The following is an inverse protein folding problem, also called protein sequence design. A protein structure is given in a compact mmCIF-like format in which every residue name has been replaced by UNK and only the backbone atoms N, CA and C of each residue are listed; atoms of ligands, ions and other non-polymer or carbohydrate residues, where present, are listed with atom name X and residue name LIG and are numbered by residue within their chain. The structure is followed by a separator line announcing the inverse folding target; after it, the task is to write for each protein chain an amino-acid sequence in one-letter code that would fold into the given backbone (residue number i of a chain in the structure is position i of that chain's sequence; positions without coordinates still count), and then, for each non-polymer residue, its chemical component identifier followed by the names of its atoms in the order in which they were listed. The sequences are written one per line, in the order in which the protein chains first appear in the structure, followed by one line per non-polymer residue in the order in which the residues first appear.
data_IF_077144514001
#
_entry.id   IF_077144514001
#
_cell.length_a   1.000
_cell.length_b   1.000
_cell.length_c   1.000
_cell.angle_alpha   90.00
_cell.angle_beta   90.00
_cell.angle_gamma   90.00
#
_symmetry.space_group_name_H-M   'P 1'
#
loop_
_entity.id
_entity.type
_entity.pdbx_description
1 polymer ?
#
# COMPACT_ATOMS: atom_id res chain seq x y z
N UNK A 1 -49.81 -54.80 12.77
CA UNK A 1 -50.67 -54.26 12.48
C UNK A 1 -50.68 -53.51 11.25
N UNK A 2 -51.25 -54.23 10.16
CA UNK A 2 -52.33 -54.39 9.40
C UNK A 2 -52.04 -53.29 8.47
N UNK A 3 -52.03 -53.89 6.94
CA UNK A 3 -52.88 -53.89 6.01
C UNK A 3 -53.77 -52.42 5.61
N UNK A 4 -53.68 -52.20 4.64
CA UNK A 4 -53.67 -52.82 2.98
C UNK A 4 -54.24 -51.70 2.11
N UNK A 5 -54.20 -51.77 0.76
CA UNK A 5 -54.77 -51.47 -0.10
C UNK A 5 -55.24 -50.31 -0.67
N UNK A 6 -55.33 -49.94 -1.96
CA UNK A 6 -55.84 -50.72 -3.31
C UNK A 6 -55.16 -49.57 -4.35
N UNK A 7 -54.34 -51.08 -5.50
CA UNK A 7 -54.68 -49.86 -6.71
C UNK A 7 -56.07 -50.79 -7.46
N UNK A 8 -56.69 -49.72 -8.88
CA UNK A 8 -56.47 -50.73 -10.03
C UNK A 8 -55.78 -49.99 -11.07
N UNK A 9 -55.15 -51.00 -11.97
CA UNK A 9 -55.44 -51.65 -12.97
C UNK A 9 -56.33 -50.66 -14.25
N UNK A 10 -56.17 -50.54 -15.68
CA UNK A 10 -55.65 -51.37 -16.65
C UNK A 10 -55.44 -50.63 -17.65
N UNK A 11 -54.51 -50.65 -18.78
CA UNK A 11 -54.46 -51.73 -20.10
C UNK A 11 -55.15 -51.46 -21.69
N UNK A 12 -53.96 -51.37 -22.60
CA UNK A 12 -54.63 -51.62 -23.89
C UNK A 12 -55.05 -50.18 -24.57
N UNK A 13 -54.04 -49.83 -25.58
CA UNK A 13 -53.19 -50.60 -26.53
C UNK A 13 -54.12 -50.63 -27.83
N UNK A 14 -54.05 -50.38 -29.13
CA UNK A 14 -54.17 -50.38 -30.71
C UNK A 14 -54.06 -49.41 -31.17
N UNK A 15 -52.37 -49.28 -32.18
CA UNK A 15 -52.31 -49.48 -33.14
C UNK A 15 -53.80 -48.56 -34.50
N UNK A 16 -53.03 -47.89 -35.53
CA UNK A 16 -52.99 -48.91 -36.56
C UNK A 16 -52.39 -47.63 -37.81
N UNK A 17 -51.15 -47.88 -38.18
CA UNK A 17 -50.80 -47.25 -39.60
C UNK A 17 -51.78 -47.61 -40.74
N UNK A 18 -51.87 -47.13 -41.86
CA UNK A 18 -52.44 -46.78 -42.93
C UNK A 18 -52.96 -48.23 -43.90
N UNK A 19 -53.62 -48.39 -44.42
CA UNK A 19 -53.60 -49.11 -45.93
C UNK A 19 -55.02 -48.27 -46.44
N UNK A 20 -54.94 -47.89 -47.62
CA UNK A 20 -55.31 -46.40 -48.56
C UNK A 20 -56.83 -47.11 -49.34
N UNK A 21 -57.73 -46.76 -49.14
CA UNK A 21 -58.75 -46.61 -50.29
C UNK A 21 -60.07 -46.00 -50.35
N UNK A 22 -60.17 -44.82 -51.26
CA UNK A 22 -61.68 -44.14 -52.14
C UNK A 22 -62.74 -43.61 -51.03
N UNK A 23 -63.14 -42.97 -52.10
CA UNK A 23 -64.29 -41.66 -51.99
C UNK A 23 -64.63 -40.88 -50.71
N UNK A 24 -64.80 -39.52 -51.26
CA UNK A 24 -65.50 -38.23 -51.43
C UNK A 24 -67.04 -38.68 -50.64
N UNK A 25 -67.65 -37.81 -50.28
CA UNK A 25 -67.17 -36.21 -49.34
C UNK A 25 -68.37 -35.87 -48.21
N UNK A 26 -68.63 -34.51 -47.46
CA UNK A 26 -68.98 -33.69 -47.50
C UNK A 26 -69.83 -34.32 -45.54
N UNK A 27 -70.03 -33.71 -44.75
CA UNK A 27 -70.74 -32.56 -44.39
C UNK A 27 -70.09 -32.10 -42.29
N UNK A 28 -70.62 -30.79 -42.55
CA UNK A 28 -69.92 -29.94 -41.06
C UNK A 28 -70.40 -30.13 -39.91
N UNK A 29 -69.35 -30.77 -38.57
CA UNK A 29 -69.93 -30.14 -37.90
C UNK A 29 -68.64 -29.56 -37.03
N UNK A 30 -68.91 -27.87 -37.04
CA UNK A 30 -68.16 -26.77 -36.18
C UNK A 30 -68.89 -27.42 -34.64
N UNK A 31 -67.58 -27.97 -33.96
CA UNK A 31 -67.92 -27.43 -32.68
C UNK A 31 -66.71 -26.92 -31.90
N UNK A 32 -66.96 -25.77 -30.82
CA UNK A 32 -66.57 -24.67 -30.27
C UNK A 32 -64.95 -24.81 -29.25
N UNK A 33 -63.90 -25.37 -29.50
CA UNK A 33 -62.65 -25.25 -28.96
C UNK A 33 -61.35 -24.40 -28.57
N UNK A 34 -61.81 -24.01 -29.83
CA UNK A 34 -60.83 -22.85 -30.35
C UNK A 34 -60.48 -21.44 -29.48
N UNK A 35 -60.94 -21.25 -28.66
CA UNK A 35 -60.56 -20.17 -27.98
C UNK A 35 -59.73 -20.07 -26.59
N UNK A 36 -59.40 -20.92 -26.15
CA UNK A 36 -58.94 -20.92 -24.96
C UNK A 36 -57.26 -21.50 -25.42
N UNK A 37 -56.66 -21.62 -26.26
CA UNK A 37 -55.27 -21.91 -26.65
C UNK A 37 -54.32 -21.18 -26.67
N UNK A 38 -54.81 -19.47 -27.24
CA UNK A 38 -53.63 -18.67 -27.55
C UNK A 38 -53.43 -17.59 -26.40
N UNK A 39 -54.65 -17.74 -25.66
CA UNK A 39 -53.76 -16.40 -24.13
C UNK A 39 -53.09 -17.39 -23.72
N UNK A 40 -53.10 -18.69 -23.02
CA UNK A 40 -51.88 -19.28 -22.52
C UNK A 40 -50.88 -19.57 -22.94
N UNK A 41 -50.18 -19.46 -24.11
CA UNK A 41 -48.79 -19.58 -24.72
C UNK A 41 -48.47 -18.01 -24.56
N UNK A 42 -49.23 -17.14 -24.73
CA UNK A 42 -49.00 -15.74 -24.74
C UNK A 42 -48.28 -15.34 -23.57
N UNK A 43 -49.01 -15.84 -22.21
CA UNK A 43 -48.62 -15.37 -20.82
C UNK A 43 -47.29 -16.48 -20.74
N UNK A 44 -47.08 -17.56 -21.17
CA UNK A 44 -46.09 -18.44 -21.05
C UNK A 44 -45.05 -17.68 -21.69
N UNK A 45 -44.96 -17.44 -23.11
CA UNK A 45 -43.75 -16.36 -23.77
C UNK A 45 -43.39 -15.42 -23.26
N UNK A 46 -44.35 -14.45 -22.83
CA UNK A 46 -43.86 -13.14 -21.79
C UNK A 46 -43.73 -13.69 -20.36
N UNK A 47 -43.53 -14.60 -19.92
CA UNK A 47 -42.96 -15.25 -18.30
C UNK A 47 -41.62 -15.74 -18.90
N UNK A 48 -41.44 -15.96 -20.13
CA UNK A 48 -40.21 -17.06 -20.08
C UNK A 48 -39.43 -15.55 -20.80
N UNK A 49 -39.87 -14.43 -21.33
CA UNK A 49 -38.96 -12.94 -21.40
C UNK A 49 -39.18 -12.49 -20.74
N UNK A 50 -39.95 -12.48 -19.45
CA UNK A 50 -39.40 -12.01 -18.41
C UNK A 50 -38.39 -12.19 -17.38
N UNK A 51 -38.33 -13.68 -17.30
CA UNK A 51 -37.08 -14.44 -16.47
C UNK A 51 -36.06 -14.47 -17.13
N UNK A 52 -35.47 -13.86 -18.24
CA UNK A 52 -34.31 -13.74 -19.00
C UNK A 52 -33.82 -12.45 -18.76
N UNK A 53 -34.46 -11.74 -18.06
CA UNK A 53 -33.83 -9.55 -17.81
C UNK A 53 -34.01 -10.37 -16.72
N UNK A 54 -33.33 -11.09 -15.48
CA UNK A 54 -33.66 -11.11 -14.23
C UNK A 54 -31.82 -11.62 -13.74
N UNK A 55 -31.24 -12.11 -14.84
CA UNK A 55 -29.96 -13.03 -14.72
C UNK A 55 -28.82 -11.99 -14.72
N UNK A 56 -28.99 -11.02 -15.32
CA UNK A 56 -27.55 -10.27 -15.60
C UNK A 56 -27.18 -9.38 -14.55
N UNK A 57 -28.04 -8.89 -13.36
CA UNK A 57 -27.55 -7.83 -12.82
C UNK A 57 -26.79 -7.82 -11.48
N UNK A 58 -26.69 -9.49 -11.16
CA UNK A 58 -25.57 -10.03 -10.23
C UNK A 58 -24.49 -10.05 -9.90
N UNK A 59 -24.03 -10.64 -11.64
CA UNK A 59 -22.49 -11.48 -11.61
C UNK A 59 -21.42 -10.52 -11.08
N UNK A 60 -21.64 -8.95 -11.59
CA UNK A 60 -20.59 -8.10 -11.31
C UNK A 60 -20.00 -7.74 -10.04
N UNK A 61 -20.97 -8.03 -9.16
CA UNK A 61 -20.68 -7.17 -7.75
C UNK A 61 -20.02 -7.70 -6.59
N UNK A 62 -19.86 -9.01 -6.47
CA UNK A 62 -19.52 -9.86 -5.80
C UNK A 62 -18.03 -10.10 -5.89
N UNK A 63 -17.97 -10.84 -7.57
CA UNK A 63 -16.75 -10.95 -8.09
C UNK A 63 -15.65 -9.63 -7.68
N UNK A 64 -15.74 -8.55 -8.55
CA UNK A 64 -15.53 -7.10 -8.04
C UNK A 64 -14.66 -7.10 -6.75
N UNK A 65 -15.47 -7.69 -5.70
CA UNK A 65 -15.41 -7.43 -4.28
C UNK A 65 -13.79 -7.74 -3.95
N UNK A 66 -13.63 -9.30 -4.12
CA UNK A 66 -12.43 -10.35 -3.87
C UNK A 66 -11.34 -9.45 -4.50
N UNK A 67 -11.35 -9.24 -5.79
CA UNK A 67 -10.63 -8.84 -6.55
C UNK A 67 -9.78 -7.83 -5.82
N UNK A 68 -10.49 -6.30 -5.86
CA UNK A 68 -9.99 -5.40 -5.10
C UNK A 68 -9.11 -5.78 -3.61
N UNK A 69 -9.18 -6.62 -3.23
CA UNK A 69 -8.53 -6.82 -2.06
C UNK A 69 -7.07 -7.45 -2.37
N UNK A 70 -6.37 -8.46 -3.53
CA UNK A 70 -5.91 -8.91 -3.95
C UNK A 70 -4.94 -8.08 -4.51
N UNK A 71 -5.08 -6.91 -5.08
CA UNK A 71 -5.13 -6.21 -6.27
C UNK A 71 -4.05 -5.25 -5.30
N UNK A 72 -4.80 -4.76 -4.37
CA UNK A 72 -4.37 -3.65 -3.51
C UNK A 72 -3.26 -4.66 -2.44
N UNK A 73 -3.41 -5.50 -2.43
CA UNK A 73 -1.91 -6.32 -1.52
C UNK A 73 -0.91 -6.47 -2.40
N UNK A 74 -1.07 -6.84 -3.92
CA UNK A 74 -0.13 -7.10 -4.42
C UNK A 74 0.76 -5.74 -5.06
N UNK A 75 -0.22 -4.51 -5.06
CA UNK A 75 0.61 -3.29 -5.49
C UNK A 75 1.32 -2.81 -4.22
N UNK A 76 0.65 -3.08 -2.68
CA UNK A 76 1.42 -2.57 -1.77
C UNK A 76 2.63 -3.28 -1.36
N UNK A 77 2.52 -4.74 -1.59
CA UNK A 77 3.84 -5.66 -1.79
C UNK A 77 5.28 -5.02 -2.33
N UNK A 78 4.38 -4.93 -3.85
CA UNK A 78 5.84 -4.69 -5.39
C UNK A 78 6.11 -2.86 -4.98
N UNK A 79 5.65 -2.15 -4.09
CA UNK A 79 6.16 -0.68 -3.75
C UNK A 79 6.78 -1.06 -2.16
N UNK A 80 6.50 -1.67 -1.43
CA UNK A 80 7.35 -2.23 -0.22
C UNK A 80 8.58 -2.54 -0.26
N UNK A 81 8.47 -3.53 -1.84
CA UNK A 81 9.76 -4.84 -2.24
C UNK A 81 10.60 -3.27 -3.14
N UNK A 82 10.34 -2.63 -3.82
CA UNK A 82 10.77 -1.71 -4.25
C UNK A 82 11.78 -0.93 -3.30
N UNK A 83 11.12 -0.24 -2.51
CA UNK A 83 11.58 1.01 -1.84
C UNK A 83 12.45 0.07 -0.97
N UNK A 84 12.53 -1.12 -0.61
CA UNK A 84 13.09 -2.01 0.65
C UNK A 84 14.35 -2.36 -0.60
N UNK A 85 14.49 -2.69 -1.61
CA UNK A 85 15.14 -2.74 -2.43
C UNK A 85 16.12 -1.56 -2.80
N UNK A 86 15.62 -0.39 -2.81
CA UNK A 86 16.72 0.86 -2.77
C UNK A 86 17.22 1.13 -1.61
N UNK A 87 16.60 0.88 -0.17
CA UNK A 87 17.41 1.21 0.84
C UNK A 87 18.67 0.21 0.77
N UNK A 88 18.88 -1.39 0.39
CA UNK A 88 19.75 -2.13 0.11
C UNK A 88 20.63 -1.36 -0.90
N UNK A 89 20.10 -1.09 -2.12
CA UNK A 89 20.90 -0.60 -3.12
C UNK A 89 22.12 0.65 -2.88
N UNK A 90 21.49 1.38 -1.69
CA UNK A 90 22.08 2.30 -1.63
C UNK A 90 22.97 2.58 -0.07
N UNK A 91 22.98 1.17 0.45
CA UNK A 91 23.91 0.78 1.15
C UNK A 91 24.85 0.49 0.40
N UNK A 92 24.77 -0.59 -0.78
CA UNK A 92 25.53 -0.61 -1.82
C UNK A 92 26.47 0.17 -2.29
N UNK A 93 26.05 1.20 -2.51
CA UNK A 93 26.26 2.45 -3.26
C UNK A 93 25.66 2.59 -4.79
N UNK A 94 24.88 1.03 -4.85
CA UNK A 94 24.15 1.15 -6.25
C UNK A 94 23.19 2.41 -6.42
N UNK A 95 22.73 2.71 -7.46
CA UNK A 95 21.34 3.75 -8.03
C UNK A 95 20.42 3.37 -7.37
N UNK A 96 19.35 3.70 -6.59
CA UNK A 96 17.96 3.62 -6.35
C UNK A 96 17.05 3.81 -7.23
N UNK A 97 16.27 3.08 -7.87
CA UNK A 97 15.34 3.08 -9.16
C UNK A 97 14.04 3.08 -8.51
N UNK A 98 12.97 3.66 -9.13
CA UNK A 98 11.53 4.07 -8.79
C UNK A 98 10.79 4.26 -10.11
N UNK A 99 9.95 3.06 -9.86
CA UNK A 99 8.32 2.96 -10.92
C UNK A 99 7.08 3.53 -10.33
N UNK A 100 6.28 4.38 -10.78
CA UNK A 100 5.48 4.54 -10.62
C UNK A 100 3.66 4.00 -11.71
N UNK A 101 2.92 3.28 -10.49
CA UNK A 101 1.75 2.73 -11.17
C UNK A 101 1.00 3.94 -12.42
N UNK A 102 1.32 3.84 -13.50
CA UNK A 102 1.11 4.40 -14.26
C UNK A 102 -0.49 4.43 -14.91
N UNK A 103 -1.14 3.34 -15.26
CA UNK A 103 -2.41 2.40 -15.45
C UNK A 103 -2.81 1.01 -14.96
N UNK A 104 -4.47 0.65 -14.23
CA UNK A 104 -4.54 -0.68 -14.13
C UNK A 104 -5.71 -0.67 -15.31
N UNK A 105 -5.44 -1.65 -15.81
CA UNK A 105 -6.65 -2.20 -17.23
C UNK A 105 -6.75 -3.67 -17.02
N UNK A 106 -8.22 -4.27 -16.60
CA UNK A 106 -8.52 -5.39 -16.34
C UNK A 106 -9.39 -5.92 -18.23
N UNK A 107 -8.53 -7.40 -18.09
CA UNK A 107 -9.13 -8.02 -19.19
C UNK A 107 -10.14 -8.94 -18.46
N UNK A 108 -11.15 -9.46 -19.20
CA UNK A 108 -12.01 -10.77 -18.72
C UNK A 108 -11.77 -12.17 -19.77
N UNK A 109 -10.89 -13.09 -19.37
CA UNK A 109 -11.45 -14.16 -20.61
C UNK A 109 -12.77 -15.53 -19.89
N UNK A 110 -12.86 -16.11 -20.96
CA UNK A 110 -14.18 -17.03 -20.50
C UNK A 110 -13.61 -18.34 -20.83
N UNK A 111 -13.32 -19.36 -19.82
CA UNK A 111 -12.87 -20.28 -19.95
C UNK A 111 -13.85 -21.56 -20.04
N UNK A 112 -14.55 -22.11 -20.66
CA UNK A 112 -15.23 -23.58 -20.62
C UNK A 112 -14.38 -24.44 -20.80
N UNK A 113 -14.01 -25.20 -19.07
CA UNK A 113 -13.90 -26.48 -18.66
C UNK A 113 -14.52 -27.39 -19.03
N UNK A 114 -14.27 -28.45 -19.98
CA UNK A 114 -15.25 -29.70 -20.30
C UNK A 114 -14.51 -31.13 -19.53
N UNK A 115 -14.55 -31.19 -18.02
CA UNK A 115 -14.18 -31.76 -17.56
C UNK A 115 -14.85 -33.66 -17.60
N UNK A 116 -13.99 -34.32 -18.66
CA UNK A 116 -14.49 -35.33 -19.06
C UNK A 116 -13.87 -36.90 -17.85
N UNK A 117 -13.73 -36.39 -16.21
CA UNK A 117 -13.63 -37.29 -15.90
C UNK A 117 -13.82 -36.83 -14.50
N UNK A 118 -15.01 -37.76 -14.09
CA UNK A 118 -15.44 -37.78 -12.77
C UNK A 118 -14.62 -38.66 -11.45
N UNK A 119 -13.83 -37.98 -11.00
CA UNK A 119 -13.77 -38.13 -9.96
C UNK A 119 -14.50 -37.75 -8.54
N UNK A 120 -15.11 -39.08 -7.97
CA UNK A 120 -15.60 -38.58 -6.64
C UNK A 120 -15.18 -38.87 -5.37
N UNK A 121 -14.22 -37.12 -4.98
CA UNK A 121 -13.35 -36.77 -4.10
C UNK A 121 -14.26 -35.09 -3.66
N UNK A 122 -14.68 -35.44 -2.09
CA UNK A 122 -14.35 -34.64 -1.18
C UNK A 122 -15.19 -32.88 -1.38
N UNK A 123 -16.17 -33.54 -0.17
CA UNK A 123 -17.14 -32.02 0.15
C UNK A 123 -16.05 -31.02 1.14
N UNK A 124 -15.77 -30.18 0.40
CA UNK A 124 -14.82 -29.23 0.97
C UNK A 124 -15.21 -27.84 -0.18
N UNK A 125 -15.73 -27.66 -1.22
CA UNK A 125 -15.78 -26.78 -1.97
C UNK A 125 -16.98 -26.59 -2.09
N UNK A 126 -17.35 -25.79 -1.70
CA UNK A 126 -19.24 -25.28 -2.17
C UNK A 126 -19.05 -23.46 -3.17
N UNK A 127 -18.93 -24.15 -4.23
CA UNK A 127 -18.90 -23.15 -5.64
C UNK A 127 -20.02 -23.19 -5.68
N UNK A 128 -21.02 -22.48 -5.26
CA UNK A 128 -21.67 -21.71 -6.17
C UNK A 128 -22.36 -22.20 -7.28
N UNK A 129 -23.60 -22.97 -6.71
CA UNK A 129 -24.63 -23.33 -7.62
C UNK A 129 -24.43 -24.19 -9.18
N UNK A 130 -24.78 -25.42 -8.93
CA UNK A 130 -25.20 -26.56 -9.85
C UNK A 130 -26.21 -26.21 -11.51
N UNK A 131 -25.89 -25.84 -12.62
CA UNK A 131 -26.49 -26.85 -13.74
C UNK A 131 -25.71 -26.95 -14.90
N UNK A 132 -24.85 -27.82 -15.11
CA UNK A 132 -24.03 -27.93 -16.29
C UNK A 132 -23.42 -27.13 -16.89
N UNK A 133 -22.06 -26.77 -17.02
CA UNK A 133 -21.40 -26.17 -17.50
C UNK A 133 -20.24 -24.91 -16.21
N UNK A 134 -18.74 -25.49 -15.94
CA UNK A 134 -17.97 -24.86 -15.71
C UNK A 134 -17.60 -23.37 -16.61
N UNK A 135 -18.30 -22.94 -16.31
CA UNK A 135 -18.01 -21.31 -17.00
C UNK A 135 -17.49 -20.39 -15.74
N UNK A 136 -15.69 -20.79 -16.23
CA UNK A 136 -14.90 -19.92 -15.21
C UNK A 136 -14.54 -18.31 -15.54
N UNK A 137 -14.85 -17.59 -15.26
CA UNK A 137 -14.78 -16.14 -15.74
C UNK A 137 -13.49 -15.56 -15.14
N UNK A 138 -12.33 -15.77 -15.79
CA UNK A 138 -10.78 -14.94 -15.14
C UNK A 138 -10.61 -13.81 -15.38
N UNK A 139 -10.58 -12.96 -14.59
CA UNK A 139 -9.92 -11.60 -14.88
C UNK A 139 -8.45 -11.38 -14.61
N UNK A 140 -7.39 -10.80 -15.93
CA UNK A 140 -6.07 -10.87 -15.49
C UNK A 140 -6.17 -9.25 -15.92
N UNK A 141 -5.69 -8.64 -14.57
CA UNK A 141 -5.60 -7.24 -15.03
C UNK A 141 -3.86 -6.71 -15.05
N UNK A 142 -3.68 -5.76 -16.15
CA UNK A 142 -2.15 -5.40 -16.84
C UNK A 142 -2.03 -4.46 -15.77
N UNK A 143 -0.93 -4.40 -15.21
CA UNK A 143 -0.48 -3.14 -14.43
C UNK A 143 0.51 -2.65 -14.95
N UNK A 144 0.59 -1.12 -15.51
CA UNK A 144 1.59 -0.64 -16.24
C UNK A 144 2.49 0.46 -15.36
N UNK A 145 3.69 0.32 -15.42
CA UNK A 145 5.03 0.53 -14.77
C UNK A 145 5.13 1.78 -15.24
N UNK A 146 5.44 2.97 -14.62
CA UNK A 146 6.34 4.10 -15.49
C UNK A 146 7.29 4.63 -14.89
N UNK A 147 8.59 4.62 -14.94
CA UNK A 147 9.94 5.21 -14.58
C UNK A 147 9.67 6.59 -13.70
N UNK A 148 9.92 7.00 -13.06
CA UNK A 148 10.16 8.25 -12.69
C UNK A 148 11.30 8.80 -12.79
N UNK A 149 11.43 9.79 -14.00
CA UNK A 149 12.41 10.25 -14.14
C UNK A 149 12.29 11.91 -14.30
N UNK A 150 13.20 12.70 -14.89
CA UNK A 150 13.41 14.40 -15.11
C UNK A 150 12.78 15.09 -14.20
N UNK A 151 11.52 16.08 -14.46
CA UNK A 151 11.10 16.84 -13.31
C UNK A 151 10.33 16.00 -12.09
N UNK A 152 9.30 15.28 -12.43
CA UNK A 152 8.97 14.56 -11.68
C UNK A 152 10.00 13.93 -10.72
N UNK A 153 11.33 13.63 -10.97
CA UNK A 153 12.01 13.01 -9.70
C UNK A 153 12.97 13.98 -9.16
N UNK A 154 13.33 15.27 -9.52
CA UNK A 154 13.67 16.00 -8.90
C UNK A 154 12.76 16.53 -7.87
N UNK A 155 11.30 16.59 -8.03
CA UNK A 155 10.45 17.30 -7.51
C UNK A 155 9.90 16.09 -6.10
N UNK A 156 9.71 14.95 -6.39
CA UNK A 156 9.64 13.94 -5.69
C UNK A 156 10.80 12.76 -4.82
N UNK A 157 12.23 13.01 -5.64
CA UNK A 157 12.98 12.79 -4.72
C UNK A 157 14.31 13.19 -4.14
N UNK A 158 14.50 14.36 -4.90
CA UNK A 158 15.63 15.15 -4.52
C UNK A 158 15.50 16.69 -3.82
N UNK A 159 13.83 17.13 -3.85
CA UNK A 159 13.68 18.14 -3.18
C UNK A 159 13.46 18.14 -1.56
N UNK A 160 13.90 18.77 -0.99
CA UNK A 160 13.76 18.71 0.63
C UNK A 160 12.44 18.92 0.86
N UNK A 161 12.33 17.87 1.98
CA UNK A 161 10.72 17.84 2.73
C UNK A 161 10.69 19.48 3.46
N UNK A 162 8.96 19.49 2.71
CA UNK A 162 8.47 20.96 3.41
C UNK A 162 8.28 20.72 4.70
N UNK A 163 8.66 21.98 5.33
CA UNK A 163 7.72 22.08 6.77
C UNK A 163 6.47 21.72 6.94
N UNK A 164 5.54 21.94 5.65
CA UNK A 164 3.82 21.74 5.75
C UNK A 164 4.23 20.66 5.72
N UNK A 165 4.80 19.66 5.15
CA UNK A 165 4.64 18.07 5.14
C UNK A 165 5.27 16.94 6.54
N UNK A 166 5.82 18.37 7.42
CA UNK A 166 6.35 17.86 8.84
C UNK A 166 4.98 18.09 9.47
N UNK A 167 4.38 19.20 9.50
CA UNK A 167 2.92 19.75 10.48
C UNK A 167 1.85 18.69 9.83
N UNK A 168 1.98 18.16 8.80
CA UNK A 168 0.71 17.27 8.24
C UNK A 168 1.19 16.12 9.14
N UNK A 169 1.89 15.54 8.94
CA UNK A 169 2.69 14.21 9.80
C UNK A 169 2.58 14.22 11.17
N UNK A 170 2.92 14.95 12.16
CA UNK A 170 2.59 15.62 13.48
C UNK A 170 1.04 15.66 13.69
N UNK A 171 0.15 16.37 12.85
CA UNK A 171 -1.27 16.08 12.93
C UNK A 171 -2.20 14.56 12.66
N UNK A 172 -1.12 13.73 11.76
CA UNK A 172 -1.67 12.19 11.49
C UNK A 172 -1.11 11.66 12.62
N UNK A 173 -0.18 12.03 13.89
CA UNK A 173 -0.28 10.87 14.97
C UNK A 173 1.51 10.24 15.02
N UNK A 174 1.85 10.96 14.40
CA UNK A 174 3.24 10.48 14.37
C UNK A 174 4.33 10.90 15.10
N UNK A 175 4.86 10.28 16.18
CA UNK A 175 6.02 10.71 16.71
C UNK A 175 7.00 11.65 16.36
N UNK A 176 7.42 12.63 16.98
CA UNK A 176 7.87 14.15 16.78
C UNK A 176 9.32 13.87 16.64
N UNK A 177 10.04 12.83 17.71
CA UNK A 177 10.84 12.52 17.54
C UNK A 177 11.06 11.51 16.01
N UNK A 178 10.79 10.63 15.86
CA UNK A 178 10.73 10.62 14.20
C UNK A 178 10.74 11.25 13.07
N UNK A 179 9.53 12.27 13.41
CA UNK A 179 9.51 13.09 12.23
C UNK A 179 10.97 13.86 11.97
N UNK A 180 10.97 14.41 13.36
CA UNK A 180 12.34 14.81 13.32
C UNK A 180 13.95 14.43 12.77
N UNK A 181 13.95 13.39 13.25
CA UNK A 181 15.30 12.43 12.96
C UNK A 181 15.39 11.89 11.08
N UNK A 182 14.05 11.73 10.64
CA UNK A 182 14.11 11.84 9.12
C UNK A 182 14.29 12.79 8.84
N UNK A 183 13.21 14.01 9.18
CA UNK A 183 13.32 15.01 8.40
C UNK A 183 14.47 16.37 8.28
N UNK A 184 14.79 16.14 9.29
CA UNK A 184 15.96 17.29 9.65
C UNK A 184 17.55 16.74 9.39
N UNK A 185 18.07 17.10 9.21
CA UNK A 185 19.90 17.37 8.98
C UNK A 185 20.67 17.85 9.97
N UNK A 186 19.92 19.28 10.63
CA UNK A 186 20.10 20.00 11.52
C UNK A 186 19.29 20.84 11.83
N UNK A 187 19.60 21.09 13.08
CA UNK A 187 18.75 22.76 13.91
C UNK A 187 19.72 22.86 14.83
N UNK A 188 20.11 23.89 13.78
CA UNK A 188 21.15 25.26 14.93
C UNK A 188 22.17 24.35 14.45
N UNK A 189 22.89 24.29 15.50
CA UNK A 189 24.34 23.90 15.80
C UNK A 189 24.06 22.24 15.77
N UNK A 190 23.36 21.90 15.98
CA UNK A 190 22.89 20.14 16.78
C UNK A 190 22.86 19.40 14.98
N UNK A 191 23.71 18.58 14.73
CA UNK A 191 23.84 17.79 13.92
C UNK A 191 23.06 16.49 13.89
N UNK A 192 22.23 16.07 13.12
CA UNK A 192 21.44 14.67 13.13
C UNK A 192 22.07 13.80 11.71
N UNK A 193 23.15 13.56 12.09
CA UNK A 193 24.33 12.78 10.65
C UNK A 193 23.96 12.97 9.79
N UNK A 194 24.08 14.71 8.70
CA UNK A 194 24.25 14.98 8.02
C UNK A 194 24.90 14.36 6.87
N UNK A 195 25.93 13.74 7.27
CA UNK A 195 26.94 12.84 6.36
C UNK A 195 26.25 11.39 5.86
N UNK A 196 25.27 10.85 6.51
CA UNK A 196 24.52 10.11 5.96
C UNK A 196 23.09 10.50 5.53
N UNK A 197 23.04 11.58 4.98
CA UNK A 197 21.57 12.15 3.80
C UNK A 197 21.82 11.86 2.58
N UNK A 198 23.65 11.25 2.44
CA UNK A 198 24.45 11.00 0.99
C UNK A 198 24.67 9.43 1.43
N UNK A 199 25.92 8.66 0.48
CA UNK A 199 25.85 8.01 0.67
C UNK A 199 27.07 7.57 1.50
N UNK A 200 27.35 6.38 2.14
CA UNK A 200 27.58 5.96 3.54
C UNK A 200 28.94 6.66 3.92
N UNK A 201 29.11 7.30 5.05
CA UNK A 201 30.22 7.85 5.49
C UNK A 201 31.18 7.14 5.84
N UNK A 202 32.52 7.68 5.51
CA UNK A 202 33.68 6.99 6.04
C UNK A 202 33.98 7.38 7.57
N UNK A 203 33.88 8.01 7.76
CA UNK A 203 34.14 8.99 9.37
C UNK A 203 32.28 9.11 9.88
N UNK A 204 32.47 8.71 11.54
CA UNK A 204 31.34 8.73 12.03
C UNK A 204 30.53 10.34 12.28
N UNK A 205 29.58 10.58 11.70
CA UNK A 205 28.50 11.88 12.39
C UNK A 205 27.89 12.19 13.35
N UNK A 206 28.07 13.59 13.65
CA UNK A 206 27.71 13.75 15.24
C UNK A 206 25.87 13.62 15.11
N UNK A 207 25.46 12.98 16.02
CA UNK A 207 23.99 13.05 15.96
C UNK A 207 23.14 13.15 17.42
N UNK A 208 24.16 12.86 18.71
CA UNK A 208 23.45 12.67 19.70
C UNK A 208 23.14 13.59 20.40
N UNK A 209 23.40 14.83 20.34
CA UNK A 209 22.82 15.87 20.89
C UNK A 209 21.26 16.28 20.43
N UNK A 210 21.72 16.39 19.08
CA UNK A 210 20.45 16.16 18.29
C UNK A 210 19.06 14.91 18.64
N UNK A 211 19.78 13.72 18.97
CA UNK A 211 18.78 12.74 19.11
C UNK A 211 17.93 13.10 20.64
N UNK A 212 18.95 13.56 21.65
CA UNK A 212 18.23 13.33 22.79
C UNK A 212 18.05 14.64 22.89
N UNK A 213 17.79 15.90 22.16
CA UNK A 213 16.78 16.99 21.88
C UNK A 213 15.41 16.79 21.75
N UNK A 214 15.37 16.14 20.48
CA UNK A 214 14.06 15.30 19.85
C UNK A 214 13.26 14.63 21.19
N UNK A 215 13.80 13.93 21.93
CA UNK A 215 13.03 13.31 22.38
C UNK A 215 12.93 14.30 23.83
N UNK A 216 13.28 15.43 24.22
CA UNK A 216 12.13 15.73 24.98
C UNK A 216 11.01 16.71 24.27
N UNK A 217 11.27 16.55 23.05
CA UNK A 217 9.89 16.91 21.86
C UNK A 217 9.56 15.99 22.24
N UNK A 218 9.33 14.46 22.03
CA UNK A 218 8.37 13.37 22.28
C UNK A 218 8.05 13.32 23.83
N UNK A 219 8.54 13.42 24.72
CA UNK A 219 7.73 13.55 25.89
C UNK A 219 6.98 14.60 26.00
N UNK A 220 6.89 16.13 25.92
CA UNK A 220 6.17 17.22 25.57
C UNK A 220 4.75 16.62 24.62
N UNK A 221 4.96 15.98 23.50
CA UNK A 221 4.08 15.12 22.38
C UNK A 221 2.98 14.16 23.35
N UNK A 222 3.74 13.57 24.01
CA UNK A 222 3.00 12.35 24.90
C UNK A 222 1.86 12.54 25.71
N UNK A 223 2.44 14.01 26.37
CA UNK A 223 1.57 14.99 27.06
C UNK A 223 0.71 16.11 26.81
N UNK A 224 0.38 15.68 25.43
CA UNK A 224 -0.22 16.75 24.51
C UNK A 224 0.06 18.34 24.88
N UNK A 225 1.70 18.58 25.17
CA UNK A 225 1.94 20.03 25.93
C UNK A 225 2.45 20.58 24.12
N UNK A 226 2.43 19.98 23.48
CA UNK A 226 3.01 20.90 22.43
C UNK A 226 1.71 20.62 20.87
N UNK A 227 2.21 21.77 20.04
CA UNK A 227 1.53 21.90 18.60
C UNK A 227 2.32 22.07 18.26
N UNK A 228 2.67 21.49 16.64
CA UNK A 228 2.42 22.35 15.19
C UNK A 228 1.76 22.74 13.92
N UNK A 229 2.33 24.19 13.91
CA UNK A 229 1.71 24.78 12.93
C UNK A 229 2.39 25.10 12.11
N UNK A 230 1.54 25.49 10.99
CA UNK A 230 2.43 25.80 9.32
C UNK A 230 1.83 27.19 9.43
N UNK A 231 2.85 28.27 9.30
CA UNK A 231 2.47 29.45 8.60
C UNK A 231 3.25 30.22 7.11
N UNK A 232 2.64 31.02 6.94
CA UNK A 232 3.45 31.84 5.80
C UNK A 232 3.92 32.86 6.56
N UNK A 233 4.74 33.67 6.82
CA UNK A 233 5.61 34.94 6.78
C UNK A 233 6.01 35.76 6.06
N UNK A 234 5.32 36.73 5.20
CA UNK A 234 6.10 37.38 4.00
C UNK A 234 6.41 36.45 2.38
N UNK A 235 5.55 35.17 2.50
CA UNK A 235 5.59 34.28 1.56
C UNK A 235 7.14 32.97 2.10
N UNK A 236 7.47 33.42 3.12
CA UNK A 236 8.68 32.20 3.91
C UNK A 236 7.74 31.24 4.65
N UNK A 237 7.95 30.43 4.22
CA UNK A 237 7.22 29.18 4.87
C UNK A 237 8.28 29.00 6.39
N UNK A 238 7.59 28.60 7.52
CA UNK A 238 7.67 28.61 8.99
C UNK A 238 7.38 27.38 9.49
N UNK A 239 7.90 26.46 10.43
CA UNK A 239 7.06 25.63 11.12
C UNK A 239 6.89 26.38 12.61
N UNK A 240 6.03 26.44 13.40
CA UNK A 240 5.59 26.82 14.56
C UNK A 240 5.77 26.17 15.56
N UNK A 241 6.35 25.99 16.54
CA UNK A 241 6.45 24.95 17.89
C UNK A 241 5.68 25.95 18.95
N UNK A 242 4.32 25.35 19.18
CA UNK A 242 3.63 25.77 20.66
C UNK A 242 4.12 25.15 21.91
N UNK A 243 4.30 25.57 22.62
CA UNK A 243 4.24 24.52 24.00
C UNK A 243 3.08 25.16 24.85
N UNK A 244 2.14 24.60 25.73
CA UNK A 244 1.23 25.04 26.50
C UNK A 244 1.49 25.76 27.36
N UNK A 245 1.53 26.82 27.96
CA UNK A 245 1.62 27.83 28.52
C UNK A 245 2.16 26.77 30.35
N UNK A 246 1.11 26.23 30.78
CA UNK A 246 1.12 25.12 32.16
C UNK A 246 2.84 24.45 31.91
N UNK A 247 3.37 23.89 30.48
CA UNK A 247 4.36 23.15 30.32
C UNK A 247 5.74 23.84 29.96
N UNK A 248 5.66 25.10 29.47
CA UNK A 248 6.62 26.23 29.22
C UNK A 248 8.35 26.62 29.81
N UNK A 249 7.44 26.06 31.19
CA UNK A 249 8.47 26.07 32.47
C UNK A 249 9.40 24.45 32.83
N UNK A 250 7.87 23.47 32.29
CA UNK A 250 9.03 22.07 32.39
C UNK A 250 10.48 21.73 32.35
N UNK A 251 11.18 20.88 32.47
CA UNK A 251 12.73 20.70 32.60
C UNK A 251 12.43 20.03 30.82
N UNK A 252 12.03 19.23 30.64
CA UNK A 252 12.13 18.88 28.85
C UNK A 252 12.05 20.31 27.91
N UNK A 253 11.14 21.56 28.48
CA UNK A 253 11.01 22.44 27.62
C UNK A 253 11.65 23.18 27.65
N UNK A 254 12.78 23.60 29.27
CA UNK A 254 13.87 24.13 29.16
C UNK A 254 14.59 23.71 28.65
N UNK A 255 15.19 22.24 28.41
CA UNK A 255 16.29 21.65 28.47
C UNK A 255 16.22 20.90 26.44
N UNK A 256 15.02 21.38 26.11
CA UNK A 256 14.54 21.83 24.34
C UNK A 256 15.54 23.05 24.17
N UNK A 257 15.35 24.09 24.99
CA UNK A 257 15.49 25.51 24.67
C UNK A 257 16.72 25.92 24.85
N UNK A 258 17.76 25.09 25.89
CA UNK A 258 18.69 25.58 25.91
C UNK A 258 19.58 24.69 25.56
N UNK A 259 19.78 23.41 24.91
CA UNK A 259 20.24 22.77 23.88
C UNK A 259 20.35 22.97 22.63
N UNK A 260 19.47 24.33 22.38
CA UNK A 260 19.56 24.77 20.77
C UNK A 260 20.04 26.10 21.00
N UNK A 261 20.46 26.69 22.22
CA UNK A 261 20.89 27.86 22.16
C UNK A 261 19.70 29.03 22.39
N UNK A 262 18.26 28.41 22.24
CA UNK A 262 17.41 29.28 22.74
C UNK A 262 16.74 29.89 24.00
N UNK A 263 16.10 31.35 23.61
CA UNK A 263 15.85 31.58 25.28
C UNK A 263 14.24 30.52 26.18
N UNK A 264 14.85 30.07 27.45
CA UNK A 264 13.96 29.26 27.73
C UNK A 264 12.59 29.84 28.33
N UNK A 265 11.77 29.23 28.51
CA UNK A 265 10.52 29.63 29.33
C UNK A 265 9.21 29.95 28.41
N UNK A 266 9.70 30.19 26.95
CA UNK A 266 8.46 30.78 25.98
C UNK A 266 7.93 29.78 25.61
N UNK A 267 6.48 29.80 25.17
CA UNK A 267 6.10 29.35 24.32
C UNK A 267 5.78 28.71 22.91
N UNK A 268 6.57 29.97 22.38
CA UNK A 268 6.80 29.68 20.89
C UNK A 268 8.27 29.63 20.61
N UNK A 269 8.29 28.67 19.48
CA UNK A 269 9.90 28.79 19.17
C UNK A 269 9.80 28.51 17.30
N UNK A 270 10.11 29.31 16.38
CA UNK A 270 9.85 29.06 14.97
C UNK A 270 11.30 28.71 14.09
N UNK A 271 10.69 27.01 13.71
CA UNK A 271 11.70 26.57 12.99
C UNK A 271 11.47 27.17 11.21
N UNK A 272 12.49 27.66 10.92
CA UNK A 272 12.46 28.21 9.83
C UNK A 272 14.15 27.64 9.01
N UNK A 273 14.45 28.26 7.40
CA UNK A 273 15.68 27.98 6.47
C UNK A 273 16.70 28.45 6.30
N UNK A 274 15.74 30.18 6.63
CA UNK A 274 16.97 31.17 6.94
C UNK A 274 16.25 32.03 8.35
N UNK A 275 17.04 31.63 9.14
CA UNK A 275 16.61 32.57 10.31
C UNK A 275 16.86 33.85 10.16
N UNK A 276 15.95 35.00 10.90
CA UNK A 276 16.50 36.48 10.92
C UNK A 276 17.41 36.62 11.80
N UNK A 277 18.62 37.03 11.30
CA UNK A 277 19.36 37.83 12.36
C UNK A 277 18.78 38.25 13.91
N UNK A 278 19.24 37.96 14.90
CA UNK A 278 19.01 38.76 16.30
C UNK A 278 17.83 38.16 16.99
N UNK A 279 16.71 37.18 16.25
CA UNK A 279 15.52 36.82 17.15
C UNK A 279 16.00 34.98 17.68
N UNK A 280 15.88 35.65 18.58
CA UNK A 280 15.95 34.66 19.99
C UNK A 280 15.30 33.55 20.04
N UNK A 281 14.40 32.90 19.35
CA UNK A 281 13.37 32.33 19.40
C UNK A 281 13.37 31.52 17.57
N UNK A 282 13.88 31.72 16.78
CA UNK A 282 14.25 31.07 15.97
C UNK A 282 14.92 29.95 15.73
N UNK A 283 14.71 28.66 15.04
CA UNK A 283 15.69 27.72 14.69
C UNK A 283 16.08 27.76 13.75
N UNK A 284 17.30 27.60 13.33
CA UNK A 284 17.84 27.26 11.84
C UNK A 284 17.46 26.07 11.31
N UNK A 285 16.83 25.32 10.60
CA UNK A 285 17.10 23.80 9.94
C UNK A 285 17.05 23.39 8.85
N UNK A 286 18.14 22.53 8.73
CA UNK A 286 18.03 21.79 7.47
C UNK A 286 17.43 20.66 6.91
N UNK A 287 16.59 20.75 6.18
CA UNK A 287 15.73 19.42 5.58
C UNK A 287 16.43 18.43 4.95
N UNK A 288 16.20 17.18 5.14
CA UNK A 288 16.25 16.01 4.13
C UNK A 288 15.42 15.73 2.93
N UNK A 289 16.03 15.63 1.86
CA UNK A 289 15.32 14.82 1.06
C UNK A 289 14.43 14.08 0.96
N UNK A 290 13.63 13.36 0.28
CA UNK A 290 13.48 11.76 0.43
C UNK A 290 14.58 10.86 -0.04
N UNK A 291 15.11 11.26 -1.07
CA UNK A 291 16.54 10.07 -1.10
C UNK A 291 17.26 10.48 -0.04
N UNK A 292 17.67 12.11 0.70
CA UNK A 292 17.78 12.09 1.59
C UNK A 292 18.07 11.04 3.17
N UNK A 293 16.16 10.65 3.10
CA UNK A 293 16.01 9.77 4.54
C UNK A 293 15.93 8.51 4.18
N UNK A 294 15.76 8.12 2.42
CA UNK A 294 16.48 6.61 2.33
C UNK A 294 17.90 6.35 2.37
N UNK A 295 18.71 7.39 2.25
CA UNK A 295 20.04 7.34 2.66
C UNK A 295 20.38 7.31 4.08
N UNK A 296 19.84 8.03 4.88
CA UNK A 296 20.01 7.87 6.30
C UNK A 296 19.71 6.80 6.77
N UNK A 297 18.47 5.86 6.21
CA UNK A 297 17.57 4.66 6.46
C UNK A 297 18.37 3.45 5.80
N UNK A 298 18.88 3.70 4.69
CA UNK A 298 20.09 2.62 4.46
C UNK A 298 21.53 2.38 5.56
N UNK A 299 21.70 2.96 6.39
CA UNK A 299 22.28 2.56 7.46
C UNK A 299 21.85 2.08 8.29
N UNK A 300 20.11 1.41 8.30
CA UNK A 300 20.23 0.57 9.09
C UNK A 300 19.79 -0.92 8.22
N UNK A 301 20.50 -0.74 7.25
CA UNK A 301 20.79 -2.35 6.88
C UNK A 301 22.17 -3.36 7.12
N UNK A 302 21.81 -4.19 7.70
CA UNK A 302 22.49 -4.95 8.15
C UNK A 302 22.89 -5.54 7.02
N UNK A 303 24.14 -5.83 6.71
CA UNK A 303 25.01 -6.76 5.42
C UNK A 303 25.45 -8.15 5.83
N UNK A 304 25.57 -8.63 5.18
CA UNK A 304 26.40 -10.21 4.93
C UNK A 304 27.87 -9.69 5.81
N UNK A 305 28.65 -10.44 6.34
CA UNK A 305 29.70 -10.53 7.36
C UNK A 305 31.23 -10.34 6.20
N UNK A 306 30.34 -11.22 5.18
CA UNK A 306 31.62 -11.33 4.06
C UNK A 306 31.54 -10.26 3.37
N UNK A 307 30.53 -9.60 2.80
CA UNK A 307 30.44 -8.63 1.89
C UNK A 307 30.94 -7.36 3.14
N UNK A 308 31.07 -7.25 3.78
CA UNK A 308 31.89 -6.28 4.26
C UNK A 308 33.22 -6.49 4.58
N UNK A 309 34.01 -7.80 4.69
CA UNK A 309 35.23 -8.32 4.33
C UNK A 309 35.85 -7.94 2.78
N UNK A 310 34.54 -8.14 2.07
CA UNK A 310 35.36 -8.26 0.68
C UNK A 310 35.22 -6.58 0.41
N UNK A 311 34.94 -6.01 1.25
CA UNK A 311 35.07 -4.21 0.47
C UNK A 311 33.66 -3.80 0.23
N UNK A 312 32.60 -4.51 -0.53
CA UNK A 312 31.85 -4.25 -1.15
C UNK A 312 30.38 -2.78 -0.80
N UNK A 313 30.49 -2.75 0.84
CA UNK A 313 30.18 -1.88 1.88
C UNK A 313 31.01 -0.54 2.58
N UNK A 314 30.81 0.29 2.53
CA UNK A 314 31.67 1.27 3.54
C UNK A 314 31.33 0.92 4.87
N UNK A 315 32.48 0.89 5.33
CA UNK A 315 32.60 0.57 6.67
C UNK A 315 32.94 2.08 7.66
N UNK A 316 31.76 2.63 7.78
CA UNK A 316 32.27 4.29 8.55
C UNK A 316 32.97 3.64 9.89
N UNK A 317 33.97 4.76 10.38
CA UNK A 317 35.01 4.76 11.31
C UNK A 317 34.47 6.03 12.26
N UNK A 318 35.08 5.80 13.67
CA UNK A 318 34.95 6.80 14.54
C UNK A 318 36.58 7.18 14.20
N UNK A 319 36.92 8.53 14.86
CA UNK A 319 37.71 9.76 14.83
C UNK A 319 39.10 8.66 15.36
N UNK A 320 39.04 7.68 16.05
CA UNK A 320 39.69 7.03 16.82
C UNK A 320 40.12 5.35 16.03
N UNK A 321 39.29 5.67 14.51
CA UNK A 321 40.22 4.53 14.11
C UNK A 321 39.16 3.46 13.93
N UNK A 322 38.16 2.96 15.30
CA UNK A 322 37.38 2.03 15.71
C UNK A 322 35.94 1.55 14.77
N UNK A 323 35.44 0.59 14.31
CA UNK A 323 33.67 0.67 13.64
C UNK A 323 33.30 1.59 13.58
N UNK A 324 32.58 2.23 13.87
CA UNK A 324 31.20 3.00 14.34
C UNK A 324 30.30 2.14 14.11
N UNK A 325 29.05 1.63 15.31
CA UNK A 325 27.85 0.80 15.04
C UNK A 325 26.73 1.91 14.92
N UNK A 326 26.32 1.86 13.63
CA UNK A 326 24.82 2.60 12.99
C UNK A 326 23.73 2.28 14.15
N UNK A 327 23.63 0.82 14.57
CA UNK A 327 22.23 0.50 15.18
C UNK A 327 22.14 2.09 16.68
N UNK A 328 23.51 2.47 16.93
CA UNK A 328 23.75 3.32 17.90
C UNK A 328 22.66 4.83 17.22
N UNK A 329 22.71 4.99 15.56
CA UNK A 329 21.41 6.07 15.19
C UNK A 329 20.41 5.82 14.27
N UNK A 330 20.39 4.32 14.36
CA UNK A 330 18.99 4.18 13.03
C UNK A 330 18.62 2.96 14.02
N UNK A 331 18.86 2.21 14.76
CA UNK A 331 19.19 0.78 15.38
C UNK A 331 17.66 0.83 16.21
N UNK A 332 16.77 2.07 16.48
CA UNK A 332 15.34 2.11 17.51
C UNK A 332 14.55 2.86 16.26
N UNK A 333 14.91 3.12 15.46
CA UNK A 333 14.26 3.32 14.13
C UNK A 333 13.62 2.20 13.29
N UNK A 334 14.60 1.70 12.78
CA UNK A 334 15.15 0.84 11.59
C UNK A 334 15.99 -0.20 11.72
N UNK A 335 15.51 -1.31 11.54
CA UNK A 335 16.48 -2.88 11.18
C UNK A 335 16.25 -3.96 10.35
N UNK A 336 16.62 -3.50 8.76
CA UNK A 336 16.45 -4.62 8.13
C UNK A 336 17.60 -5.93 8.23
N UNK A 337 17.27 -6.72 8.51
CA UNK A 337 17.88 -8.42 8.70
C UNK A 337 18.62 -8.80 7.17
N UNK A 338 19.77 -10.01 7.23
CA UNK A 338 20.19 -10.15 6.09
C UNK A 338 20.27 -12.10 6.30
N UNK A 339 19.48 -12.83 5.17
CA UNK A 339 19.80 -13.77 5.58
C UNK A 339 20.05 -14.68 3.78
N UNK A 340 20.71 -16.00 4.14
CA UNK A 340 20.79 -16.45 2.86
C UNK A 340 19.63 -17.15 2.14
N UNK A 341 18.83 -17.70 2.97
CA UNK A 341 17.47 -18.43 2.82
C UNK A 341 16.32 -17.22 2.93
N UNK A 342 15.54 -17.12 1.78
CA UNK A 342 14.03 -16.93 2.00
C UNK A 342 13.87 -16.80 3.62
N UNK A 343 13.17 -15.78 4.12
CA UNK A 343 12.58 -15.40 5.09
C UNK A 343 11.09 -15.72 5.61
N UNK A 344 10.57 -15.66 6.41
CA UNK A 344 9.25 -16.24 6.45
C UNK A 344 7.88 -15.89 5.51
N UNK A 345 7.03 -16.54 5.14
CA UNK A 345 6.11 -15.35 4.08
C UNK A 345 5.72 -14.58 4.97
N UNK A 346 5.39 -13.68 6.01
CA UNK A 346 5.29 -12.21 6.56
C UNK A 346 5.85 -11.55 6.33
N UNK A 347 7.22 -12.11 6.51
CA UNK A 347 8.66 -10.64 6.55
C UNK A 347 8.47 -10.14 5.17
N UNK A 348 8.09 -8.70 4.99
CA UNK A 348 8.99 -7.91 4.38
C UNK A 348 10.11 -7.89 3.38
N UNK A 349 10.26 -8.36 2.29
CA UNK A 349 11.65 -9.24 2.14
C UNK A 349 11.96 -8.85 0.63
N UNK A 350 12.94 -8.36 0.56
CA UNK A 350 13.92 -8.19 -1.15
C UNK A 350 14.75 -8.91 -1.00
N UNK A 351 15.09 -9.92 -2.55
CA UNK A 351 16.63 -10.53 -2.76
C UNK A 351 17.28 -9.71 -3.74
N UNK A 352 18.37 -9.34 -3.01
CA UNK A 352 19.27 -8.88 -3.89
C UNK A 352 21.08 -9.22 -3.50
N UNK A 353 22.08 -9.53 -4.35
CA UNK A 353 23.32 -9.50 -4.80
C UNK A 353 23.14 -10.95 -3.52
N UNK A 354 23.03 -12.20 -3.84
CA UNK A 354 23.12 -13.57 -3.40
C UNK A 354 21.87 -13.57 -2.05
N UNK A 355 21.12 -12.44 -1.49
CA UNK A 355 20.92 -12.54 -0.23
C UNK A 355 19.80 -11.86 -0.06
N UNK A 356 18.74 -12.61 0.67
CA UNK A 356 17.48 -11.86 1.17
C UNK A 356 17.72 -11.04 2.40
N UNK A 357 17.03 -9.81 2.11
CA UNK A 357 17.13 -8.46 3.24
C UNK A 357 15.29 -8.84 3.59
N UNK A 358 15.18 -8.43 4.89
CA UNK A 358 13.93 -8.42 5.55
C UNK A 358 13.59 -7.89 6.79
N UNK A 359 12.81 -6.85 6.68
CA UNK A 359 12.18 -6.47 8.55
C UNK A 359 11.84 -7.55 8.87
N UNK A 360 11.73 -7.69 9.74
CA UNK A 360 11.44 -8.98 11.33
C UNK A 360 9.35 -8.60 11.22
N UNK A 361 9.10 -9.40 11.30
CA UNK A 361 7.31 -8.75 11.28
C UNK A 361 6.97 -8.78 12.86
N UNK A 362 7.65 -9.32 13.59
CA UNK A 362 7.66 -8.65 15.48
C UNK A 362 8.07 -7.68 15.44
N UNK A 363 8.68 -6.78 14.56
CA UNK A 363 9.47 -5.19 15.03
C UNK A 363 8.77 -4.04 14.06
N UNK A 364 7.55 -4.03 15.74
CA UNK A 364 6.62 -2.92 14.93
C UNK A 364 7.45 -1.61 15.12
N UNK A 365 8.63 -1.32 15.65
CA UNK A 365 9.10 -0.31 15.52
C UNK A 365 10.32 0.20 14.38
N UNK A 366 10.56 -1.10 13.50
CA UNK A 366 11.18 -1.27 12.03
C UNK A 366 9.28 -0.72 11.20
N UNK A 367 8.29 -1.54 11.34
CA UNK A 367 7.29 -1.26 10.46
C UNK A 367 6.71 -0.09 10.31
N UNK A 368 7.06 0.73 11.56
CA UNK A 368 6.20 1.97 11.95
C UNK A 368 7.32 2.68 10.93
N UNK A 369 8.41 2.68 10.98
CA UNK A 369 9.56 3.70 10.03
C UNK A 369 9.41 3.48 9.02
N UNK A 370 9.20 2.46 8.42
CA UNK A 370 9.20 2.22 6.80
C UNK A 370 7.78 2.69 6.62
N UNK A 371 6.62 2.38 7.51
CA UNK A 371 5.68 2.94 7.20
C UNK A 371 5.43 4.59 6.64
N UNK A 372 6.51 5.04 7.45
CA UNK A 372 6.74 6.17 7.49
C UNK A 372 7.40 7.18 6.08
N UNK A 373 8.59 6.33 5.70
CA UNK A 373 9.19 6.52 4.98
C UNK A 373 8.10 6.59 3.71
N UNK A 374 7.25 5.24 3.53
CA UNK A 374 6.30 5.06 2.69
C UNK A 374 5.17 6.19 2.16
N UNK A 375 4.90 6.78 3.62
CA UNK A 375 3.79 8.17 3.59
C UNK A 375 4.27 9.12 3.15
N UNK A 376 5.80 9.44 3.45
CA UNK A 376 6.43 10.57 3.10
C UNK A 376 6.63 10.53 1.22
N UNK A 377 7.15 9.49 0.78
CA UNK A 377 7.35 9.25 -0.86
C UNK A 377 6.21 9.43 -1.21
N UNK A 378 4.73 8.92 -0.87
CA UNK A 378 3.33 9.42 -1.16
C UNK A 378 3.08 10.81 -0.82
N UNK A 379 3.61 11.74 -0.08
CA UNK A 379 2.87 13.01 0.63
C UNK A 379 3.85 13.77 -0.53
N UNK A 380 5.34 13.87 -1.14
CA UNK A 380 6.17 14.03 -1.71
C UNK A 380 5.75 14.23 -3.51
N UNK A 381 4.65 13.21 -3.58
CA UNK A 381 3.47 13.23 -5.06
C UNK A 381 2.89 14.42 -5.25
N UNK A 382 2.33 15.00 -4.08
CA UNK A 382 1.52 16.27 -4.14
C UNK A 382 0.12 15.92 -5.22
N UNK A 383 -0.31 17.47 -5.51
CA UNK A 383 -1.61 17.29 -5.93
C UNK A 383 -0.76 17.17 -7.26
N UNK A 384 -0.34 16.12 -8.69
CA UNK A 384 -0.37 15.94 -9.82
C UNK A 384 -1.49 15.56 -9.90
N UNK A 385 -1.80 16.57 -11.23
CA UNK A 385 -2.74 16.43 -11.86
C UNK A 385 -2.93 15.02 -12.82
N UNK A 386 -2.78 13.63 -12.47
CA UNK A 386 -2.93 12.86 -13.07
C UNK A 386 -4.36 12.66 -13.54
N UNK A 387 -4.60 13.33 -14.87
CA UNK A 387 -5.23 13.01 -15.71
C UNK A 387 -5.06 11.47 -16.69
N UNK A 388 -4.93 10.27 -15.85
CA UNK A 388 -4.37 9.16 -16.61
C UNK A 388 -6.10 8.38 -16.60
N UNK A 389 -6.55 8.46 -17.90
CA UNK A 389 -8.24 7.89 -17.97
C UNK A 389 -8.23 6.26 -17.26
N UNK A 390 -8.79 5.88 -16.72
CA UNK A 390 -9.31 4.59 -16.30
C UNK A 390 -9.17 3.43 -17.46
N UNK A 391 -9.02 3.01 -18.38
CA UNK A 391 -9.19 2.16 -19.40
C UNK A 391 -9.36 0.88 -19.08
N UNK A 392 -10.69 0.71 -19.09
CA UNK A 392 -11.44 -0.30 -19.15
C UNK A 392 -11.15 -1.09 -20.62
N UNK A 393 -10.75 -2.09 -21.09
CA UNK A 393 -10.52 -2.94 -22.28
C UNK A 393 -11.98 -3.69 -22.46
N UNK A 394 -12.86 -3.59 -23.68
CA UNK A 394 -14.10 -4.57 -23.72
C UNK A 394 -13.04 -6.07 -23.76
N UNK A 395 -14.24 -6.75 -23.71
CA UNK A 395 -13.64 -8.80 -23.82
C UNK A 395 -13.15 -8.66 -25.14
N UNK A 396 -12.39 -9.31 -24.96
CA UNK A 396 -12.07 -10.04 -26.71
C UNK A 396 -12.68 -11.60 -26.83
N UNK A 397 -13.31 -11.49 -28.15
CA UNK A 397 -14.04 -12.76 -28.15
C UNK A 397 -13.35 -14.12 -28.52
#
# INVERSE_FOLDING_TARGET
MERKQHFPHQLFICFNRKNPKNSKPNSNFMNPLYCFSKSLLRVYLMAMLSLSFIGCVNLGSKTLKNERSNYNLSVQRTNDEQLMLNLVRLKYRDTPFFMEVSSVASQFTLSTGVNAFGNPLNDSTKGLFGLGGNVEMIEKPTVTYSPLQGDKFIQRVLSPIPLKTIVLLFHSGWSIERIFRLSFQAMNHLKNAPGASGPTPSIAPGYMEFTSVVKYLRKLQVQSAINLSYIKENGVPKLLLHINETYKNSKEAKQFAIALNLEPGKTRYVFAFSPVLDKTDQIHVVSRSLLGVMFYLSQAVEVPREDVLQGKVTQTKTHDGKIFDWKKVTGDLLKIRSLSVKPEAYSKSTYYRGTWFYIDDSDLSSKSTFSLLAQIFSLQAGNIQDNTPLLTLPIGQ
#
